data_IF_831300769295
#
_entry.id   IF_831300769295
#
_cell.length_a   1.000
_cell.length_b   1.000
_cell.length_c   1.000
_cell.angle_alpha   90.00
_cell.angle_beta   90.00
_cell.angle_gamma   90.00
#
_symmetry.space_group_name_H-M   'P 1'
#
loop_
_entity.id
_entity.type
_entity.pdbx_description
1 polymer ?
#
# COMPACT_ATOMS: atom_id res chain seq x y z
N UNK A 1 35.68 30.47 -35.85
CA UNK A 1 36.08 29.03 -35.07
C UNK A 1 36.41 29.77 -33.85
N UNK A 2 36.21 29.51 -32.76
CA UNK A 2 36.24 29.99 -31.31
C UNK A 2 36.83 28.45 -30.22
N UNK A 3 38.06 28.73 -30.01
CA UNK A 3 38.24 27.50 -28.62
C UNK A 3 38.08 27.63 -27.63
N UNK A 4 37.08 26.99 -27.18
CA UNK A 4 36.54 27.18 -25.65
C UNK A 4 37.95 26.30 -24.73
N UNK A 5 38.27 26.70 -24.56
CA UNK A 5 39.97 26.48 -23.02
C UNK A 5 39.04 25.54 -22.50
N UNK A 6 39.16 24.48 -21.92
CA UNK A 6 38.98 23.33 -20.88
C UNK A 6 39.70 23.59 -19.83
N UNK A 7 39.34 24.11 -18.83
CA UNK A 7 40.06 23.86 -17.50
C UNK A 7 40.12 22.88 -16.88
N UNK A 8 41.75 22.41 -16.66
CA UNK A 8 41.73 20.84 -15.84
C UNK A 8 40.73 20.79 -14.59
N UNK A 9 40.01 19.24 -14.16
CA UNK A 9 39.70 19.22 -12.99
C UNK A 9 40.69 18.92 -11.82
N UNK A 10 40.86 19.45 -11.07
CA UNK A 10 41.53 19.00 -9.94
C UNK A 10 41.05 17.51 -9.87
N UNK A 11 42.01 16.32 -9.62
CA UNK A 11 42.21 15.09 -8.87
C UNK A 11 41.70 15.03 -7.23
N UNK A 12 40.09 14.60 -7.07
CA UNK A 12 40.02 14.62 -5.76
C UNK A 12 40.89 13.68 -4.86
N UNK A 13 41.57 13.88 -4.03
CA UNK A 13 42.52 13.23 -3.15
C UNK A 13 41.55 12.06 -2.53
N UNK A 14 41.46 10.82 -2.60
CA UNK A 14 40.53 10.25 -1.83
C UNK A 14 40.92 9.69 -0.50
N UNK A 15 40.31 10.17 0.37
CA UNK A 15 40.60 9.70 1.91
C UNK A 15 40.55 8.10 2.52
N UNK A 16 41.78 7.67 3.03
CA UNK A 16 41.57 6.16 3.12
C UNK A 16 40.94 5.97 4.28
N UNK A 17 39.74 5.58 4.40
CA UNK A 17 38.77 5.37 5.05
C UNK A 17 37.78 4.23 4.87
N UNK A 18 38.45 2.64 4.21
CA UNK A 18 38.04 1.64 3.40
C UNK A 18 38.46 0.67 3.94
N UNK A 19 39.49 0.20 4.36
CA UNK A 19 40.02 -0.91 5.11
C UNK A 19 39.49 -1.78 5.81
N UNK A 20 38.24 -2.61 5.66
CA UNK A 20 37.45 -3.44 6.64
C UNK A 20 36.66 -3.89 5.69
N UNK A 21 36.37 -4.37 4.65
CA UNK A 21 35.65 -5.24 4.15
C UNK A 21 36.21 -5.77 2.79
N UNK A 22 37.19 -6.98 3.41
CA UNK A 22 38.47 -7.83 2.76
C UNK A 22 38.20 -9.16 3.41
N UNK A 23 36.85 -10.08 3.34
CA UNK A 23 37.05 -11.30 3.50
C UNK A 23 35.73 -11.85 3.66
N UNK A 24 34.58 -12.27 2.68
CA UNK A 24 33.74 -13.28 2.62
C UNK A 24 34.21 -14.30 1.79
N UNK A 25 34.72 -15.34 2.26
CA UNK A 25 35.16 -16.36 2.34
C UNK A 25 34.18 -17.46 1.48
N UNK A 26 33.36 -16.96 0.17
CA UNK A 26 32.50 -17.91 -0.47
C UNK A 26 32.34 -18.06 -1.52
N UNK A 27 33.86 -18.60 -2.40
CA UNK A 27 34.13 -19.24 -3.32
C UNK A 27 34.24 -20.72 -3.31
N UNK A 28 33.48 -21.80 -3.57
CA UNK A 28 32.68 -23.05 -3.46
C UNK A 28 31.61 -23.46 -4.03
N UNK A 29 31.29 -23.32 -4.83
CA UNK A 29 30.03 -23.88 -5.37
C UNK A 29 30.09 -25.56 -5.87
N UNK A 30 29.61 -26.22 -5.28
CA UNK A 30 29.32 -27.38 -5.68
C UNK A 30 28.42 -28.41 -4.19
N UNK A 31 27.07 -28.39 -3.96
CA UNK A 31 26.51 -29.61 -3.53
C UNK A 31 25.36 -28.48 -2.74
N UNK A 32 24.42 -28.95 -3.58
CA UNK A 32 22.84 -28.82 -3.06
C UNK A 32 22.09 -29.11 -4.52
N UNK A 33 21.97 -30.84 -5.19
CA UNK A 33 21.50 -30.85 -5.76
C UNK A 33 20.70 -32.69 -5.08
N UNK A 34 19.70 -32.81 -4.75
CA UNK A 34 19.27 -34.33 -4.39
C UNK A 34 18.44 -33.33 -2.77
N UNK A 35 17.08 -33.72 -2.72
CA UNK A 35 16.00 -34.22 -3.62
C UNK A 35 14.66 -33.78 -2.95
N UNK A 36 13.97 -33.06 -4.10
CA UNK A 36 12.29 -32.87 -3.47
C UNK A 36 11.58 -34.46 -3.68
N UNK A 37 10.91 -34.22 -2.50
CA UNK A 37 10.19 -35.53 -2.89
C UNK A 37 8.55 -35.32 -1.79
N UNK A 38 7.64 -35.30 -2.48
CA UNK A 38 6.11 -34.92 -2.09
C UNK A 38 5.40 -35.81 -0.59
N UNK A 39 5.13 -35.31 -0.32
CA UNK A 39 3.84 -35.70 0.59
C UNK A 39 3.85 -35.77 2.04
N UNK A 40 3.14 -34.95 2.62
CA UNK A 40 2.02 -35.49 3.72
C UNK A 40 1.92 -34.31 4.78
N UNK A 41 0.63 -33.77 3.99
CA UNK A 41 0.24 -32.85 4.74
C UNK A 41 -1.43 -32.74 5.99
N UNK A 42 -0.96 -33.23 6.86
CA UNK A 42 -1.62 -33.41 8.31
C UNK A 42 -0.35 -33.35 9.41
N UNK A 43 -0.53 -31.85 10.06
CA UNK A 43 -0.20 -31.58 11.23
C UNK A 43 -0.97 -30.26 11.82
N UNK A 44 -2.09 -30.54 12.77
CA UNK A 44 -2.39 -29.50 14.02
C UNK A 44 -1.28 -28.96 14.59
N UNK A 45 -0.52 -27.97 14.76
CA UNK A 45 0.05 -27.21 16.00
C UNK A 45 -0.98 -26.35 16.06
N UNK A 46 -0.95 -27.08 17.95
CA UNK A 46 -1.60 -25.76 18.86
C UNK A 46 -0.57 -24.55 19.17
N UNK A 47 -0.86 -23.97 19.06
CA UNK A 47 0.30 -22.32 19.36
C UNK A 47 0.05 -22.60 20.68
N UNK A 48 1.15 -22.89 21.43
CA UNK A 48 1.63 -22.84 23.29
C UNK A 48 2.02 -21.25 23.12
N UNK A 49 1.25 -20.53 23.88
CA UNK A 49 0.90 -19.21 24.82
C UNK A 49 1.58 -19.59 26.06
N UNK A 50 2.91 -19.04 26.21
CA UNK A 50 3.82 -18.94 27.71
C UNK A 50 4.57 -17.95 27.68
N UNK A 51 3.29 -17.04 28.33
CA UNK A 51 4.32 -15.17 28.50
C UNK A 51 3.93 -14.87 30.00
N UNK A 52 3.80 -15.10 31.06
CA UNK A 52 3.55 -14.77 32.23
C UNK A 52 3.83 -13.41 32.09
N UNK A 53 2.85 -12.88 32.30
CA UNK A 53 2.77 -11.12 32.59
C UNK A 53 1.94 -10.97 33.47
N UNK A 54 2.88 -10.57 34.60
CA UNK A 54 2.35 -10.05 36.34
C UNK A 54 1.31 -9.36 36.53
N UNK A 55 0.32 -9.69 37.11
CA UNK A 55 -0.94 -8.87 37.68
C UNK A 55 -0.95 -8.16 38.11
N UNK A 56 -1.38 -6.76 37.49
CA UNK A 56 -2.38 -5.39 38.17
C UNK A 56 -1.93 -4.71 37.00
N UNK A 57 -3.39 -4.95 35.86
CA UNK A 57 -3.97 -3.62 35.49
C UNK A 57 -5.37 -4.40 34.95
N UNK A 58 -6.67 -4.09 35.57
CA UNK A 58 -7.62 -4.52 34.53
C UNK A 58 -7.93 -3.72 33.71
N UNK A 59 -7.46 -4.26 32.57
CA UNK A 59 -7.91 -4.01 31.16
C UNK A 59 -9.68 -3.84 31.48
N UNK A 60 -10.11 -2.69 31.14
CA UNK A 60 -11.95 -2.44 31.37
C UNK A 60 -11.99 -2.89 29.36
N UNK A 61 -11.41 -3.35 28.81
CA UNK A 61 -11.85 -4.05 27.51
C UNK A 61 -13.18 -4.66 27.25
N UNK A 62 -14.17 -4.45 26.69
CA UNK A 62 -15.43 -4.92 26.56
C UNK A 62 -15.25 -6.33 26.45
N UNK A 63 -16.52 -7.13 27.11
CA UNK A 63 -16.13 -8.37 27.17
C UNK A 63 -16.69 -9.66 25.93
N UNK A 64 -16.25 -10.23 25.48
CA UNK A 64 -16.66 -10.84 24.00
C UNK A 64 -18.06 -10.99 23.98
N UNK A 65 -18.98 -11.35 25.57
CA UNK A 65 -20.45 -10.74 25.14
C UNK A 65 -21.17 -9.54 25.41
N UNK A 66 -20.66 -8.36 25.94
CA UNK A 66 -20.28 -7.01 25.02
C UNK A 66 -20.33 -6.23 23.71
N UNK A 67 -19.01 -6.67 23.82
CA UNK A 67 -19.36 -6.76 22.26
C UNK A 67 -19.96 -7.58 21.01
N UNK A 68 -20.63 -8.81 21.38
CA UNK A 68 -21.42 -9.19 20.67
C UNK A 68 -22.95 -9.00 20.66
N UNK A 69 -23.19 -8.23 21.85
CA UNK A 69 -24.15 -7.31 22.41
C UNK A 69 -24.79 -6.13 21.40
N UNK A 70 -23.44 -5.40 21.61
CA UNK A 70 -22.95 -4.20 20.82
C UNK A 70 -23.59 -4.80 19.20
N UNK A 71 -22.43 -5.63 18.82
CA UNK A 71 -22.68 -6.17 17.33
C UNK A 71 -24.39 -6.21 16.91
N UNK A 72 -25.04 -6.89 18.02
CA UNK A 72 -26.45 -7.61 17.60
C UNK A 72 -27.44 -6.54 17.91
N UNK A 73 -27.52 -5.10 18.58
CA UNK A 73 -27.74 -4.03 18.63
C UNK A 73 -27.84 -3.17 17.40
N UNK A 74 -26.10 -2.96 16.81
CA UNK A 74 -25.98 -2.30 15.36
C UNK A 74 -26.80 -3.33 14.35
N UNK A 75 -27.16 -4.37 14.56
CA UNK A 75 -27.97 -5.45 13.20
C UNK A 75 -29.23 -4.47 13.22
N UNK A 76 -29.88 -4.10 14.47
CA UNK A 76 -31.47 -3.61 14.30
C UNK A 76 -31.22 -2.44 13.63
N UNK A 77 -30.48 -1.34 13.95
CA UNK A 77 -30.58 -0.23 12.99
C UNK A 77 -29.83 0.74 11.44
N UNK A 78 -29.53 -0.78 11.16
CA UNK A 78 -29.41 -0.82 9.57
C UNK A 78 -30.56 -0.32 8.53
N UNK A 79 -30.75 0.73 7.97
CA UNK A 79 -31.57 1.43 7.40
C UNK A 79 -31.66 0.24 6.00
N UNK A 80 -32.84 0.16 5.57
CA UNK A 80 -33.52 -1.04 4.64
C UNK A 80 -32.58 -0.91 3.12
N UNK A 81 -32.44 -1.92 2.50
CA UNK A 81 -31.47 -1.67 1.93
C UNK A 81 -31.71 -1.00 0.62
N UNK A 82 -31.11 -0.01 0.01
CA UNK A 82 -31.32 1.22 -1.37
C UNK A 82 -31.75 0.01 -2.04
N UNK A 83 -33.29 0.15 -2.88
CA UNK A 83 -33.34 0.11 -4.30
C UNK A 83 -31.61 -0.18 -5.36
N UNK A 84 -31.59 -0.98 -6.07
CA UNK A 84 -30.13 -0.72 -6.39
C UNK A 84 -30.68 -0.64 -8.25
N UNK A 85 -29.63 0.76 -8.16
CA UNK A 85 -29.77 1.57 -9.41
C UNK A 85 -29.65 0.67 -10.78
N UNK A 86 -29.82 1.00 -11.97
CA UNK A 86 -29.43 0.52 -12.78
C UNK A 86 -28.12 1.06 -13.26
N UNK A 87 -27.58 0.79 -14.56
CA UNK A 87 -26.37 1.48 -14.94
C UNK A 87 -26.44 2.19 -15.71
N UNK A 88 -27.27 2.85 -16.20
CA UNK A 88 -27.75 4.09 -16.42
C UNK A 88 -28.14 5.39 -15.57
N UNK A 89 -28.56 4.82 -14.31
CA UNK A 89 -29.00 5.87 -13.19
C UNK A 89 -27.73 6.30 -12.69
N UNK A 90 -26.68 5.51 -12.59
CA UNK A 90 -25.17 5.66 -12.02
C UNK A 90 -24.80 6.65 -12.69
N UNK A 91 -24.80 6.51 -14.16
CA UNK A 91 -23.99 7.43 -15.50
C UNK A 91 -24.74 8.82 -15.20
N UNK A 92 -25.75 9.06 -14.36
CA UNK A 92 -26.50 10.30 -14.82
C UNK A 92 -25.71 11.24 -13.23
N UNK A 93 -24.67 10.23 -12.31
CA UNK A 93 -24.35 11.03 -11.63
C UNK A 93 -22.87 11.20 -12.18
N UNK A 94 -22.59 10.65 -13.08
CA UNK A 94 -21.00 11.04 -13.64
C UNK A 94 -21.04 12.37 -14.48
N UNK A 95 -20.02 13.52 -14.10
CA UNK A 95 -19.90 14.13 -15.10
C UNK A 95 -18.50 14.38 -15.54
N UNK A 96 -17.96 14.32 -16.73
CA UNK A 96 -17.08 14.91 -17.54
C UNK A 96 -16.58 16.25 -17.31
N UNK A 97 -15.32 16.50 -16.72
CA UNK A 97 -15.01 17.88 -16.48
C UNK A 97 -14.49 18.50 -17.12
N UNK A 98 -13.15 17.36 -18.24
CA UNK A 98 -12.10 17.49 -19.33
C UNK A 98 -12.10 16.41 -19.43
N UNK A 99 -10.87 16.42 -20.47
CA UNK A 99 -10.37 15.09 -21.08
C UNK A 99 -9.59 13.97 -20.30
N UNK A 100 -9.54 14.53 -18.99
CA UNK A 100 -8.90 13.45 -18.00
C UNK A 100 -9.62 13.55 -16.53
N UNK A 101 -11.25 14.30 -16.52
CA UNK A 101 -10.92 14.49 -15.08
C UNK A 101 -12.78 14.50 -15.38
N UNK A 102 -13.24 13.44 -14.64
CA UNK A 102 -15.03 13.38 -14.54
C UNK A 102 -14.92 13.41 -12.50
N UNK A 103 -16.02 14.10 -12.50
CA UNK A 103 -16.69 14.36 -10.84
C UNK A 103 -18.16 13.13 -11.01
N UNK A 104 -17.92 12.50 -9.54
CA UNK A 104 -19.07 11.99 -9.22
C UNK A 104 -19.65 13.18 -8.47
N UNK A 105 -21.05 13.54 -9.05
CA UNK A 105 -22.23 14.24 -8.10
C UNK A 105 -22.77 13.52 -6.66
N UNK A 106 -22.65 14.37 -5.85
CA UNK A 106 -23.32 14.12 -4.74
C UNK A 106 -24.57 13.04 -5.06
N UNK A 107 -24.71 11.75 -3.81
CA UNK A 107 -25.78 11.19 -4.20
C UNK A 107 -25.75 9.88 -4.95
N UNK A 108 -24.77 9.73 -5.74
CA UNK A 108 -23.49 8.79 -6.02
C UNK A 108 -24.01 7.47 -4.69
N UNK A 109 -23.69 7.82 -3.85
CA UNK A 109 -23.94 7.08 -2.47
C UNK A 109 -24.25 8.01 -1.74
N UNK A 110 -25.26 6.85 -0.83
CA UNK A 110 -25.65 7.57 0.55
C UNK A 110 -25.30 8.82 0.86
N UNK A 111 -25.54 9.80 1.57
CA UNK A 111 -24.73 10.97 2.75
C UNK A 111 -23.46 11.43 2.13
N UNK A 112 -23.18 11.49 1.15
CA UNK A 112 -22.12 12.13 0.47
C UNK A 112 -22.09 13.82 1.13
N UNK A 113 -20.83 14.00 1.72
CA UNK A 113 -20.97 15.07 2.29
C UNK A 113 -20.10 16.16 1.30
N UNK A 114 -19.19 15.72 0.20
CA UNK A 114 -18.83 16.11 -0.81
C UNK A 114 -18.98 15.67 -2.28
N UNK A 115 -18.64 15.90 -3.14
CA UNK A 115 -18.44 15.37 -4.53
C UNK A 115 -17.38 14.51 -4.51
N UNK A 116 -16.86 13.67 -5.63
CA UNK A 116 -15.84 12.98 -6.02
C UNK A 116 -15.47 13.04 -7.46
N UNK A 117 -13.90 13.04 -7.47
CA UNK A 117 -13.35 13.28 -8.85
C UNK A 117 -12.55 12.47 -8.82
N UNK A 118 -12.52 11.95 -10.48
CA UNK A 118 -11.69 10.85 -10.79
C UNK A 118 -10.82 11.76 -12.08
N UNK A 119 -9.32 11.35 -12.01
CA UNK A 119 -8.35 11.57 -12.98
C UNK A 119 -8.01 10.42 -13.85
N UNK A 120 -8.99 10.33 -15.11
CA UNK A 120 -8.86 9.23 -16.03
C UNK A 120 -8.97 9.28 -17.23
N UNK A 121 -8.02 9.30 -18.40
CA UNK A 121 -7.82 9.46 -20.00
C UNK A 121 -8.94 8.30 -20.02
N UNK A 122 -9.81 8.95 -21.72
CA UNK A 122 -10.54 7.78 -22.27
C UNK A 122 -10.47 6.64 -22.45
N UNK A 123 -9.27 6.15 -21.97
CA UNK A 123 -8.67 4.32 -21.81
C UNK A 123 -8.87 4.00 -20.84
N UNK A 124 -8.45 4.52 -19.88
CA UNK A 124 -8.49 4.16 -18.40
C UNK A 124 -9.80 4.51 -17.37
N UNK A 125 -11.32 5.10 -18.35
CA UNK A 125 -12.69 5.73 -18.09
C UNK A 125 -13.33 4.32 -18.50
N UNK A 126 -12.97 4.00 -19.86
CA UNK A 126 -13.46 2.49 -19.90
C UNK A 126 -13.58 0.69 -19.14
N UNK A 127 -12.03 1.26 -18.33
CA UNK A 127 -12.40 0.17 -17.52
C UNK A 127 -12.73 0.40 -16.24
N UNK A 128 -12.71 1.42 -16.26
CA UNK A 128 -13.80 2.01 -14.03
C UNK A 128 -15.04 1.89 -14.60
N UNK A 129 -15.83 2.11 -16.08
CA UNK A 129 -16.98 2.28 -16.13
C UNK A 129 -17.89 0.52 -16.45
N UNK A 130 -17.19 -0.03 -16.66
CA UNK A 130 -16.32 -1.78 -17.31
C UNK A 130 -17.09 -2.50 -15.74
N UNK A 131 -16.35 -2.21 -15.02
CA UNK A 131 -15.92 -2.59 -13.42
C UNK A 131 -17.85 -1.99 -12.34
N UNK A 132 -18.02 -1.04 -12.54
CA UNK A 132 -18.98 -0.48 -12.28
C UNK A 132 -20.43 -0.88 -12.73
N UNK A 133 -20.38 -1.52 -14.49
CA UNK A 133 -21.28 -2.11 -14.62
C UNK A 133 -21.73 -3.05 -14.14
N UNK A 134 -20.76 -4.21 -14.06
CA UNK A 134 -20.21 -5.69 -13.60
C UNK A 134 -20.52 -5.54 -12.11
N UNK A 135 -20.07 -4.88 -11.80
CA UNK A 135 -20.81 -4.32 -10.27
C UNK A 135 -22.12 -4.44 -9.89
N UNK A 136 -22.70 -3.59 -10.71
CA UNK A 136 -24.63 -3.58 -10.95
C UNK A 136 -24.89 -4.53 -11.41
N UNK A 137 -24.59 -5.36 -12.17
CA UNK A 137 -25.40 -6.43 -12.84
C UNK A 137 -25.13 -7.96 -12.15
N UNK A 138 -24.55 -8.01 -11.10
CA UNK A 138 -24.55 -8.90 -10.25
C UNK A 138 -23.25 -10.11 -10.64
N UNK A 139 -22.34 -8.92 -11.35
CA UNK A 139 -21.09 -9.77 -11.54
C UNK A 139 -20.36 -10.32 -10.81
N UNK A 140 -20.55 -11.83 -10.75
CA UNK A 140 -19.59 -12.74 -9.74
C UNK A 140 -18.17 -12.96 -10.58
N UNK A 141 -17.68 -11.65 -11.18
CA UNK A 141 -16.51 -11.78 -11.80
C UNK A 141 -15.41 -10.77 -10.65
N UNK A 142 -14.72 -11.79 -9.97
CA UNK A 142 -13.48 -11.14 -9.77
C UNK A 142 -13.50 -10.53 -7.97
N UNK A 143 -13.55 -10.88 -6.85
CA UNK A 143 -12.91 -10.49 -5.99
C UNK A 143 -13.79 -9.70 -5.24
N UNK A 144 -14.22 -10.23 -4.07
CA UNK A 144 -15.18 -10.00 -2.89
C UNK A 144 -15.31 -8.50 -2.48
N UNK A 145 -14.97 -7.09 -3.58
CA UNK A 145 -14.84 -5.63 -3.45
C UNK A 145 -16.16 -5.02 -3.96
N UNK A 146 -16.87 -3.92 -3.97
CA UNK A 146 -17.46 -2.99 -4.56
C UNK A 146 -16.42 -1.93 -5.64
N UNK A 147 -16.97 -1.86 -6.60
CA UNK A 147 -16.03 -1.12 -8.05
C UNK A 147 -15.36 0.10 -7.59
N UNK A 148 -14.36 0.19 -7.85
CA UNK A 148 -13.10 1.50 -7.00
C UNK A 148 -14.62 2.73 -7.44
N UNK A 149 -15.53 3.29 -7.98
CA UNK A 149 -16.01 4.56 -8.85
C UNK A 149 -17.14 4.93 -7.01
N UNK A 150 -17.24 3.28 -6.72
CA UNK A 150 -18.16 3.54 -4.57
C UNK A 150 -17.34 3.71 -4.10
N UNK A 151 -16.31 3.36 -4.03
CA UNK A 151 -15.13 3.27 -2.84
C UNK A 151 -15.05 4.85 -3.08
N UNK A 152 -14.48 5.62 -3.60
CA UNK A 152 -14.66 6.84 -3.73
C UNK A 152 -15.57 7.62 -3.38
N UNK A 153 -17.14 7.39 -3.91
CA UNK A 153 -18.03 8.00 -3.34
C UNK A 153 -18.27 7.88 -1.92
N UNK A 154 -18.13 6.61 -1.53
CA UNK A 154 -18.15 6.20 0.04
C UNK A 154 -17.40 7.09 1.04
N UNK A 155 -16.05 7.18 0.53
CA UNK A 155 -15.34 7.98 1.42
C UNK A 155 -15.67 9.63 1.12
N UNK A 156 -16.26 9.93 0.79
CA UNK A 156 -16.79 11.32 0.21
C UNK A 156 -17.80 11.59 0.73
N UNK A 157 -18.32 10.51 1.58
CA UNK A 157 -19.30 10.26 2.70
C UNK A 157 -18.98 10.69 3.88
N UNK A 158 -17.56 10.54 4.54
CA UNK A 158 -17.12 10.54 5.33
C UNK A 158 -16.81 11.69 6.29
N UNK A 159 -17.82 11.75 7.53
CA UNK A 159 -17.56 13.10 7.99
C UNK A 159 -15.99 13.77 8.22
N UNK A 160 -16.24 14.99 8.13
CA UNK A 160 -14.78 15.48 8.32
C UNK A 160 -14.09 15.99 6.90
N UNK A 161 -14.68 15.42 5.90
CA UNK A 161 -13.82 15.48 4.52
C UNK A 161 -14.00 16.77 3.97
N UNK A 162 -12.80 17.13 3.40
CA UNK A 162 -12.77 18.29 2.68
C UNK A 162 -12.93 18.33 1.16
N UNK A 163 -13.45 19.29 0.24
CA UNK A 163 -13.44 19.70 -1.13
C UNK A 163 -14.06 18.55 -1.88
N UNK A 164 -13.38 17.44 -1.66
CA UNK A 164 -13.98 16.51 -2.32
C UNK A 164 -13.06 14.94 -1.97
N UNK A 165 -13.76 14.07 -2.26
CA UNK A 165 -12.58 12.58 -2.67
C UNK A 165 -12.24 12.61 -3.87
N UNK A 166 -10.90 12.31 -4.46
CA UNK A 166 -9.90 12.35 -5.21
C UNK A 166 -9.55 10.76 -5.63
N UNK A 167 -9.64 9.98 -6.91
CA UNK A 167 -9.24 8.81 -6.97
C UNK A 167 -8.38 9.18 -8.23
N UNK A 168 -6.75 8.64 -8.41
CA UNK A 168 -5.70 8.70 -9.52
C UNK A 168 -5.81 7.90 -10.32
N UNK A 169 -5.13 8.36 -10.96
CA UNK A 169 -5.65 7.06 -12.73
C UNK A 169 -5.00 5.99 -12.52
N UNK A 170 -4.50 5.35 -11.57
CA UNK A 170 -4.15 3.90 -11.10
C UNK A 170 -5.01 3.50 -10.32
N UNK A 171 -6.51 4.63 -10.28
CA UNK A 171 -7.29 3.83 -9.14
C UNK A 171 -8.38 2.51 -9.57
N UNK A 172 -8.23 1.56 -8.27
CA UNK A 172 -8.60 0.50 -8.17
C UNK A 172 -9.51 0.06 -7.50
N UNK A 173 -10.03 -1.26 -7.63
CA UNK A 173 -10.78 -1.48 -6.26
C UNK A 173 -9.99 -1.79 -4.84
N UNK A 174 -10.15 -1.22 -3.28
CA UNK A 174 -9.37 -1.58 -2.80
C UNK A 174 -10.31 -2.27 -1.40
N UNK A 175 -9.24 -2.14 -0.31
CA UNK A 175 -10.30 -2.43 1.16
C UNK A 175 -10.80 -0.85 1.74
N UNK A 176 -12.00 -0.45 1.82
CA UNK A 176 -13.23 0.57 2.16
C UNK A 176 -12.58 1.51 1.15
N UNK A 177 -11.44 2.37 0.89
CA UNK A 177 -11.14 3.28 0.32
C UNK A 177 -10.38 2.24 -0.95
N UNK A 178 -10.29 2.86 -2.18
CA UNK A 178 -9.51 2.50 -3.47
C UNK A 178 -8.31 2.92 -3.34
N UNK A 179 -7.54 1.61 -3.93
CA UNK A 179 -5.80 1.96 -4.08
C UNK A 179 -5.91 3.45 -4.78
N UNK A 180 -5.23 4.04 -4.76
CA UNK A 180 -5.34 5.61 -5.56
C UNK A 180 -5.91 6.93 -5.22
N UNK A 181 -6.95 6.37 -4.09
CA UNK A 181 -7.60 7.40 -3.40
C UNK A 181 -7.02 8.70 -2.42
N UNK A 182 -7.18 9.45 -2.55
CA UNK A 182 -6.20 10.59 -2.03
C UNK A 182 -8.07 11.56 -1.11
N UNK A 183 -8.41 11.86 -0.17
CA UNK A 183 -9.27 12.53 0.61
C UNK A 183 -8.17 12.91 2.02
N UNK A 184 -8.79 14.06 2.56
CA UNK A 184 -8.46 15.55 3.57
C UNK A 184 -9.88 15.00 4.14
N UNK A 185 -9.32 15.08 5.43
CA UNK A 185 -10.49 15.84 6.66
C UNK A 185 -9.67 16.79 7.77
N UNK A 186 -10.83 18.02 8.10
CA UNK A 186 -10.32 18.57 8.83
C UNK A 186 -10.10 18.55 10.26
N UNK A 187 -8.72 19.22 10.82
CA UNK A 187 -8.71 18.43 12.04
C UNK A 187 -9.13 19.59 13.28
N UNK A 188 -9.68 20.54 12.84
CA UNK A 188 -10.87 21.67 13.44
C UNK A 188 -11.88 20.71 13.88
N UNK A 189 -12.55 19.55 12.70
CA UNK A 189 -13.55 18.98 12.93
C UNK A 189 -13.84 17.83 13.78
N UNK A 190 -14.27 18.17 14.81
CA UNK A 190 -14.65 17.19 16.32
C UNK A 190 -14.90 15.96 15.49
N UNK A 191 -16.12 15.84 14.62
CA UNK A 191 -16.41 14.76 13.68
C UNK A 191 -15.41 13.89 13.01
N UNK A 192 -14.32 14.66 12.49
CA UNK A 192 -13.32 13.87 11.22
C UNK A 192 -12.90 12.75 11.66
N UNK A 193 -12.59 12.23 10.96
CA UNK A 193 -12.30 11.00 11.16
C UNK A 193 -10.48 10.44 10.61
N UNK A 194 -10.10 9.74 11.13
CA UNK A 194 -8.90 8.81 10.58
C UNK A 194 -9.27 6.95 10.34
N UNK A 195 -9.09 6.80 9.11
CA UNK A 195 -9.32 5.28 8.62
C UNK A 195 -8.10 4.40 8.29
N UNK A 196 -8.24 3.71 9.31
CA UNK A 196 -6.81 2.69 8.38
C UNK A 196 -6.75 2.28 6.96
N UNK A 197 -8.12 1.93 6.83
CA UNK A 197 -8.29 1.42 5.28
C UNK A 197 -8.15 2.67 4.47
N UNK A 198 -8.15 3.79 4.92
CA UNK A 198 -7.21 5.19 3.67
C UNK A 198 -5.98 5.22 3.36
N UNK A 199 -5.55 4.37 4.46
CA UNK A 199 -3.42 4.37 4.57
C UNK A 199 -3.22 2.97 3.77
N UNK A 200 -3.84 2.03 3.94
CA UNK A 200 -3.38 0.61 3.50
C UNK A 200 -2.77 -0.02 4.47
N UNK A 201 -2.36 -1.18 4.00
CA UNK A 201 -1.98 -2.69 5.42
C UNK A 201 -0.49 -2.22 5.41
N UNK A 202 0.09 -2.44 4.42
CA UNK A 202 1.51 -1.93 4.21
C UNK A 202 1.56 -0.50 4.72
N UNK A 203 1.86 0.26 5.50
CA UNK A 203 2.20 1.24 6.17
C UNK A 203 3.54 2.13 5.25
N UNK A 204 3.63 2.93 4.78
CA UNK A 204 4.43 3.38 4.30
C UNK A 204 5.76 2.40 3.22
N UNK A 205 4.66 2.09 2.73
CA UNK A 205 4.79 1.35 1.46
C UNK A 205 5.46 2.23 0.03
N UNK A 206 6.93 2.55 -0.38
CA UNK A 206 7.05 3.48 -0.87
C UNK A 206 8.38 3.28 -1.95
N UNK A 207 8.55 3.86 -2.34
CA UNK A 207 9.55 3.93 -3.43
C UNK A 207 11.26 4.77 -2.71
N UNK A 208 12.34 4.49 -2.90
CA UNK A 208 13.30 4.92 -2.60
C UNK A 208 13.95 4.88 -4.39
N UNK A 209 14.80 6.24 -4.49
CA UNK A 209 15.51 6.59 -5.79
C UNK A 209 16.91 6.92 -5.31
N UNK A 210 17.98 5.97 -5.64
CA UNK A 210 19.47 6.46 -5.72
C UNK A 210 20.18 6.94 -6.96
N UNK A 211 20.59 7.93 -6.71
CA UNK A 211 21.47 8.40 -8.09
C UNK A 211 22.81 7.99 -7.95
N UNK A 212 23.19 7.49 -8.75
CA UNK A 212 24.87 7.58 -9.03
C UNK A 212 25.61 8.59 -10.20
N UNK A 213 27.04 8.26 -10.39
CA UNK A 213 27.46 8.98 -11.81
C UNK A 213 27.78 8.31 -12.40
N UNK A 214 27.32 6.87 -12.62
CA UNK A 214 27.37 6.41 -14.04
C UNK A 214 26.34 6.74 -15.05
N UNK A 215 26.80 6.25 -16.26
CA UNK A 215 25.66 5.89 -17.19
C UNK A 215 25.75 5.06 -17.95
N UNK A 216 24.63 4.62 -18.61
CA UNK A 216 23.99 3.51 -18.75
C UNK A 216 25.39 2.48 -19.07
N UNK A 217 25.94 3.43 -20.31
CA UNK A 217 27.22 2.76 -21.14
C UNK A 217 28.33 1.78 -20.05
N UNK A 218 28.38 2.16 -18.64
CA UNK A 218 29.29 1.70 -17.62
C UNK A 218 28.40 0.08 -16.98
N UNK A 219 27.00 0.26 -16.72
CA UNK A 219 26.40 -0.82 -16.22
C UNK A 219 25.65 -1.92 -17.27
N UNK A 220 25.90 -1.85 -18.68
CA UNK A 220 25.95 -2.73 -19.90
C UNK A 220 26.63 -4.19 -20.14
N UNK A 221 26.59 -4.52 -20.01
CA UNK A 221 26.91 -5.89 -20.92
C UNK A 221 27.23 -7.18 -19.62
N UNK A 222 28.67 -7.74 -19.79
CA UNK A 222 28.33 -8.27 -18.15
C UNK A 222 28.24 -7.79 -16.64
N UNK A 223 28.66 -6.39 -16.83
CA UNK A 223 28.09 -5.60 -15.81
C UNK A 223 27.38 -5.62 -15.03
N UNK A 224 26.08 -5.98 -15.98
CA UNK A 224 24.26 -5.51 -15.40
C UNK A 224 24.51 -7.34 -14.68
N UNK A 225 24.71 -7.99 -15.28
CA UNK A 225 24.48 -9.60 -14.52
C UNK A 225 24.91 -9.35 -13.87
N UNK A 226 26.08 -9.24 -13.06
CA UNK A 226 26.69 -9.20 -11.63
C UNK A 226 26.18 -8.38 -10.90
N UNK A 227 26.05 -7.62 -11.70
CA UNK A 227 25.86 -6.19 -10.38
C UNK A 227 24.10 -6.41 -10.03
N UNK A 228 23.42 -7.24 -10.94
CA UNK A 228 21.79 -7.94 -10.59
C UNK A 228 22.42 -8.91 -9.91
N UNK A 229 23.24 -9.71 -9.64
CA UNK A 229 23.45 -11.31 -9.03
C UNK A 229 23.97 -10.59 -7.48
N UNK A 230 25.01 -9.75 -7.52
CA UNK A 230 25.09 -9.11 -5.96
C UNK A 230 24.43 -8.56 -5.05
N UNK A 231 23.70 -7.76 -5.87
CA UNK A 231 22.13 -7.13 -5.29
C UNK A 231 21.29 -8.16 -4.24
N UNK A 232 20.73 -8.94 -5.47
CA UNK A 232 19.85 -10.30 -5.25
C UNK A 232 20.83 -10.87 -3.91
N UNK A 233 22.06 -10.93 -3.64
CA UNK A 233 22.74 -11.53 -2.99
C UNK A 233 22.96 -10.62 -1.59
N UNK A 234 22.91 -9.19 -1.96
CA UNK A 234 22.65 -8.68 -0.73
C UNK A 234 21.84 -7.77 -0.02
N UNK A 235 20.57 -8.06 -0.76
CA UNK A 235 19.39 -7.61 -0.36
C UNK A 235 18.56 -9.04 0.03
N UNK A 236 18.05 -9.18 1.36
CA UNK A 236 17.31 -10.42 1.64
C UNK A 236 15.69 -10.15 0.88
N UNK A 237 15.17 -10.60 0.09
CA UNK A 237 14.38 -11.01 -0.04
C UNK A 237 13.28 -12.04 -0.01
N UNK A 238 12.07 -12.38 -0.01
CA UNK A 238 10.96 -13.52 0.28
C UNK A 238 10.43 -13.40 1.66
N UNK A 239 9.22 -14.16 1.72
CA UNK A 239 8.39 -14.34 3.21
C UNK A 239 9.54 -15.14 4.05
N UNK A 240 10.04 -14.47 5.29
CA UNK A 240 10.57 -15.62 6.67
C UNK A 240 11.77 -15.52 6.16
N UNK A 241 12.32 -14.49 5.30
CA UNK A 241 13.87 -13.97 5.57
C UNK A 241 14.35 -13.07 6.68
N UNK A 242 15.30 -13.59 7.24
CA UNK A 242 15.70 -12.14 8.33
C UNK A 242 16.33 -11.06 7.46
N UNK A 243 16.84 -9.93 7.75
CA UNK A 243 17.83 -8.95 8.16
C UNK A 243 19.30 -9.40 7.91
N UNK A 244 19.97 -9.04 7.57
CA UNK A 244 21.76 -9.51 7.75
C UNK A 244 22.39 -8.45 9.09
N UNK A 245 21.64 -7.59 9.79
CA UNK A 245 22.07 -6.35 10.54
C UNK A 245 21.17 -7.12 12.30
N UNK A 246 21.89 -8.15 12.74
CA UNK A 246 20.93 -8.17 14.26
C UNK A 246 21.10 -7.29 15.07
N UNK A 247 19.19 -7.49 15.06
CA UNK A 247 18.28 -6.47 15.65
C UNK A 247 18.27 -6.95 16.77
N UNK A 248 18.47 -6.14 18.45
CA UNK A 248 17.76 -7.32 19.28
C UNK A 248 16.32 -6.46 19.52
N UNK A 249 15.62 -7.05 20.70
CA UNK A 249 13.86 -6.61 20.51
C UNK A 249 14.03 -5.11 21.17
N UNK A 250 15.10 -4.70 22.08
CA UNK A 250 14.79 -3.23 23.19
C UNK A 250 15.21 -2.36 21.44
N UNK A 251 16.26 -2.59 20.10
CA UNK A 251 16.60 -1.91 19.88
C UNK A 251 15.41 -1.71 18.42
N UNK A 252 14.00 -2.32 18.25
CA UNK A 252 12.70 -1.88 17.69
C UNK A 252 12.47 -0.97 17.97
N UNK A 253 11.94 -0.65 19.31
CA UNK A 253 11.30 0.52 19.98
C UNK A 253 12.27 2.18 19.36
N UNK A 254 13.26 1.86 19.42
CA UNK A 254 14.22 2.78 18.63
C UNK A 254 14.35 2.97 17.65
N UNK A 255 13.98 2.06 16.32
CA UNK A 255 14.18 1.44 15.54
C UNK A 255 12.16 2.68 14.92
N UNK A 256 11.49 2.24 15.64
CA UNK A 256 10.10 2.98 15.66
C UNK A 256 10.38 4.18 15.60
N UNK A 257 11.08 4.79 16.72
CA UNK A 257 11.25 5.90 17.13
C UNK A 257 11.32 7.12 16.41
N UNK A 258 12.68 6.29 15.50
CA UNK A 258 14.16 7.40 14.87
C UNK A 258 14.00 7.13 13.43
N UNK A 259 13.54 6.06 13.42
CA UNK A 259 13.44 5.82 11.90
C UNK A 259 14.50 5.85 11.32
N UNK A 260 14.84 6.86 10.33
CA UNK A 260 16.00 6.41 9.87
C UNK A 260 17.15 6.90 10.51
N UNK A 261 17.15 7.80 11.48
CA UNK A 261 18.08 8.32 12.04
C UNK A 261 19.09 7.17 13.13
N UNK A 262 18.48 6.66 13.66
CA UNK A 262 18.82 5.27 14.50
C UNK A 262 20.09 4.75 13.49
#
# INVERSE_FOLDING_TARGET
MTKKNKTPRKKVQQDPIIHSFASCPCADYELCQETNDDGDDNNNHSIMTDATADDDDVDKSPTKIEQMKAKATNKRNRPPPQPQRTYNEELAYLTKLSPTRYQIKKGFVPNMNVPAEVVVNETLEKLLLEELKEGIDGGKRGGGFIPALKQVANVAALPGIVKASLAMPDVHSGYGFCIGNVAAFDMDDPEAVISPGGVGFDINCGVRLIRTNLCEEDVMGDVREKLAQCLFDSIPVGVGTSGVIPIAKNDLDDVLLLGIDW
#
